data_IF_491392303696
#
_entry.id   IF_491392303696
#
_cell.length_a   1.000
_cell.length_b   1.000
_cell.length_c   1.000
_cell.angle_alpha   90.00
_cell.angle_beta   90.00
_cell.angle_gamma   90.00
#
_symmetry.space_group_name_H-M   'P 1'
#
loop_
_entity.id
_entity.type
_entity.pdbx_description
1 polymer ?
#
# COMPACT_ATOMS: atom_id res chain seq x y z
N UNK A 1 -18.04 -6.24 9.57
CA UNK A 1 -17.18 -6.30 10.22
C UNK A 1 -15.51 -5.97 9.41
N UNK A 2 -15.46 -6.32 8.09
CA UNK A 2 -13.99 -6.40 7.35
C UNK A 2 -13.92 -5.27 6.76
N UNK A 3 -15.41 -4.26 6.58
CA UNK A 3 -15.06 -2.97 5.76
C UNK A 3 -14.36 -1.85 7.15
N UNK A 4 -14.47 -2.45 8.45
CA UNK A 4 -14.18 -1.11 9.61
C UNK A 4 -12.64 -0.92 9.54
N UNK A 5 -11.85 -2.02 9.08
CA UNK A 5 -10.61 -2.27 8.96
C UNK A 5 -10.10 -2.38 7.58
N UNK A 6 -10.95 -1.99 6.64
CA UNK A 6 -10.46 -2.55 5.33
C UNK A 6 -9.14 -1.86 4.67
N UNK A 7 -8.91 -0.57 5.22
CA UNK A 7 -7.08 -0.13 5.10
C UNK A 7 -6.13 -0.87 5.69
N UNK A 8 -6.43 -1.34 6.77
CA UNK A 8 -5.53 -1.74 7.13
C UNK A 8 -5.01 -3.64 6.37
N UNK A 9 -6.05 -4.10 5.91
CA UNK A 9 -5.93 -5.24 5.29
C UNK A 9 -5.42 -4.81 4.08
N UNK A 10 -5.52 -3.88 3.22
CA UNK A 10 -4.67 -3.57 2.32
C UNK A 10 -3.45 -3.29 2.24
N UNK A 11 -3.02 -2.53 3.58
CA UNK A 11 -1.43 -2.52 3.86
C UNK A 11 -0.55 -3.93 3.77
N UNK A 12 -1.63 -4.51 4.79
CA UNK A 12 -1.04 -6.14 5.03
C UNK A 12 -0.50 -6.88 3.83
N UNK A 13 -1.81 -6.87 2.97
CA UNK A 13 -1.94 -7.44 1.49
C UNK A 13 -0.97 -7.24 0.94
N UNK A 14 -0.68 -5.68 0.26
CA UNK A 14 0.43 -5.46 0.00
C UNK A 14 2.18 -5.54 0.54
N UNK A 15 1.99 -5.23 1.67
CA UNK A 15 3.49 -6.00 2.66
C UNK A 15 3.95 -7.38 2.39
N UNK A 16 2.87 -8.02 1.96
CA UNK A 16 2.84 -9.69 1.95
C UNK A 16 3.00 -10.05 0.31
N UNK A 17 2.53 -9.17 0.22
CA UNK A 17 2.90 -9.58 -1.89
C UNK A 17 4.54 -9.04 -2.24
N UNK A 18 4.93 -7.94 -1.18
CA UNK A 18 6.12 -7.29 -1.77
C UNK A 18 7.34 -7.76 -0.76
N UNK A 19 6.86 -8.64 0.02
CA UNK A 19 7.99 -9.31 1.40
C UNK A 19 7.96 -10.92 1.24
N UNK A 20 6.89 -10.82 0.81
CA UNK A 20 6.39 -12.71 0.83
C UNK A 20 6.01 -13.20 2.18
N UNK A 21 6.75 -12.32 3.17
CA UNK A 21 6.70 -13.05 4.92
C UNK A 21 6.46 -11.95 5.00
N UNK A 22 6.01 -11.49 6.34
CA UNK A 22 5.94 -11.17 7.46
C UNK A 22 5.54 -11.46 8.73
N UNK A 23 6.81 -11.26 9.92
CA UNK A 23 7.10 -11.57 11.27
C UNK A 23 6.02 -10.65 11.50
N UNK A 24 5.56 -11.45 13.50
CA UNK A 24 4.79 -10.26 14.22
C UNK A 24 4.48 -9.19 14.51
N UNK A 25 6.07 -8.28 14.52
CA UNK A 25 6.48 -7.44 15.02
C UNK A 25 6.40 -6.31 13.67
N UNK A 26 6.51 -7.01 12.40
CA UNK A 26 5.99 -6.07 11.46
C UNK A 26 4.67 -5.84 10.84
N UNK A 27 3.99 -7.05 11.09
CA UNK A 27 2.50 -6.84 11.02
C UNK A 27 1.74 -6.15 11.96
N UNK A 28 2.19 -5.97 12.83
CA UNK A 28 2.04 -4.59 13.77
C UNK A 28 2.31 -3.52 13.44
N UNK A 29 3.36 -3.23 13.21
CA UNK A 29 4.26 -1.93 12.34
C UNK A 29 3.17 -1.56 11.53
N UNK A 30 2.85 -2.15 10.29
CA UNK A 30 2.42 -1.95 9.15
C UNK A 30 0.81 -1.16 9.63
N UNK A 31 0.51 -2.10 10.50
CA UNK A 31 -1.07 -1.79 11.41
C UNK A 31 -1.10 -0.52 11.76
N UNK A 32 -0.31 -0.43 12.90
CA UNK A 32 0.23 0.93 13.69
C UNK A 32 0.32 1.75 12.84
N UNK A 33 1.28 1.70 11.29
CA UNK A 33 1.68 2.91 10.31
C UNK A 33 2.98 3.17 11.07
N UNK A 34 3.96 2.53 11.83
CA UNK A 34 5.09 2.84 12.71
C UNK A 34 6.22 1.92 11.68
N UNK A 35 7.91 2.18 12.23
CA UNK A 35 8.45 1.30 11.78
C UNK A 35 8.90 0.44 12.34
N UNK A 36 8.69 -0.52 11.25
CA UNK A 36 9.09 -2.06 12.12
C UNK A 36 11.01 -2.41 12.07
N UNK A 37 10.83 -3.92 12.47
CA UNK A 37 12.61 -4.11 12.36
C UNK A 37 12.65 -4.27 10.58
N UNK A 38 11.83 -4.97 10.00
CA UNK A 38 12.29 -5.16 8.26
C UNK A 38 11.79 -4.33 7.82
N UNK A 39 9.94 -4.03 7.93
CA UNK A 39 9.16 -3.06 7.12
C UNK A 39 8.95 -1.97 7.68
N UNK A 40 9.35 -0.91 6.86
CA UNK A 40 8.49 0.39 7.31
C UNK A 40 7.00 0.49 7.46
N UNK A 41 6.27 0.35 8.21
CA UNK A 41 4.94 0.15 7.69
C UNK A 41 4.68 1.92 8.15
N UNK A 42 5.31 2.73 8.13
CA UNK A 42 5.09 4.49 8.69
C UNK A 42 4.74 4.79 6.56
N UNK A 43 5.24 4.14 5.81
CA UNK A 43 4.89 4.50 4.41
C UNK A 43 3.19 4.27 4.10
N UNK A 44 2.36 3.54 4.71
CA UNK A 44 1.15 3.48 4.90
C UNK A 44 0.19 4.49 5.74
N UNK A 45 0.91 5.64 6.39
CA UNK A 45 0.60 6.69 6.94
C UNK A 45 0.10 8.09 6.10
N UNK A 46 0.62 7.75 4.65
CA UNK A 46 0.13 8.67 3.65
C UNK A 46 -1.03 8.37 2.59
N UNK A 47 -1.76 9.41 2.53
CA UNK A 47 -3.05 9.99 1.36
C UNK A 47 -2.54 9.04 0.96
N UNK A 48 -1.78 9.35 -0.15
CA UNK A 48 -1.38 8.86 -1.98
C UNK A 48 -1.64 7.68 -1.65
N UNK A 49 -0.71 6.68 -0.53
CA UNK A 49 -0.53 5.65 -0.94
C UNK A 49 -2.00 4.91 -0.44
N UNK A 50 -2.67 5.53 0.26
CA UNK A 50 -3.84 4.78 0.70
C UNK A 50 -4.96 4.60 -0.67
N UNK A 51 -4.64 5.83 -1.17
CA UNK A 51 -5.85 5.89 -2.51
C UNK A 51 -4.95 4.90 -3.62
N UNK A 52 -3.99 4.83 -3.72
CA UNK A 52 -2.88 4.01 -4.86
C UNK A 52 -3.78 2.75 -4.45
N UNK A 53 -3.21 2.25 -3.20
CA UNK A 53 -3.76 0.95 -2.66
C UNK A 53 -5.09 0.36 -2.88
N UNK A 54 -6.03 1.16 -2.48
CA UNK A 54 -7.76 1.44 -2.74
C UNK A 54 -7.85 1.33 -4.51
N UNK A 55 -7.31 1.61 -5.12
CA UNK A 55 -7.11 2.00 -6.75
C UNK A 55 -6.81 0.50 -7.31
N UNK A 56 -5.57 -0.15 -7.12
CA UNK A 56 -4.83 -1.08 -7.21
C UNK A 56 -6.46 -2.54 -6.90
N UNK A 57 -6.59 -2.31 -5.72
CA UNK A 57 -7.22 -3.75 -5.33
C UNK A 57 -8.40 -3.66 -6.50
N UNK A 58 -9.22 -2.18 -6.55
CA UNK A 58 -10.25 -2.32 -7.41
C UNK A 58 -10.14 -2.74 -8.74
N UNK A 59 -8.94 -2.24 -9.35
CA UNK A 59 -8.42 -3.13 -10.85
C UNK A 59 -8.01 -4.49 -10.59
N UNK A 60 -7.67 -5.15 -9.02
CA UNK A 60 -7.41 -6.64 -8.92
C UNK A 60 -8.93 -7.09 -9.32
N UNK A 61 -9.91 -6.97 -8.51
CA UNK A 61 -10.77 -7.34 -8.71
C UNK A 61 -11.58 -7.35 -9.64
N UNK A 62 -11.53 -6.41 -10.72
CA UNK A 62 -12.13 -5.71 -12.23
C UNK A 62 -11.17 -7.24 -12.99
N UNK A 63 -10.09 -7.17 -12.98
CA UNK A 63 -9.29 -8.07 -13.76
C UNK A 63 -9.11 -9.58 -13.60
N UNK A 64 -9.47 -10.17 -12.62
CA UNK A 64 -9.83 -10.89 -11.85
C UNK A 64 -11.32 -11.98 -12.60
N UNK A 65 -12.13 -10.80 -12.44
CA UNK A 65 -13.63 -11.25 -12.68
C UNK A 65 -13.93 -11.14 -14.28
N UNK A 66 -12.77 -10.62 -15.20
CA UNK A 66 -12.79 -10.74 -16.30
C UNK A 66 -11.77 -11.63 -16.79
N UNK A 67 -10.93 -12.36 -16.33
CA UNK A 67 -10.04 -13.45 -16.54
C UNK A 67 -9.14 -12.87 -17.64
N UNK A 68 -8.64 -11.24 -17.03
CA UNK A 68 -7.38 -10.85 -18.09
C UNK A 68 -6.49 -10.33 -17.06
N UNK A 69 -6.48 -11.19 -15.84
CA UNK A 69 -5.20 -11.52 -15.14
C UNK A 69 -4.92 -10.74 -13.91
N UNK A 70 -3.95 -10.45 -13.16
CA UNK A 70 -3.31 -9.48 -12.43
C UNK A 70 -3.04 -8.12 -12.21
N UNK A 71 -3.07 -7.03 -12.29
CA UNK A 71 -2.69 -5.81 -12.28
C UNK A 71 -1.18 -5.51 -11.35
N UNK A 72 -0.47 -4.85 -12.13
CA UNK A 72 0.72 -4.70 -11.10
C UNK A 72 0.87 -4.02 -9.87
N UNK A 73 1.57 -5.23 -8.80
CA UNK A 73 1.86 -3.90 -7.63
C UNK A 73 2.31 -2.83 -7.68
N UNK A 74 1.95 -2.02 -6.32
CA UNK A 74 2.25 -0.46 -6.33
C UNK A 74 3.91 -0.52 -6.09
N UNK A 75 4.73 0.82 -6.33
CA UNK A 75 5.62 0.90 -5.53
C UNK A 75 5.24 2.37 -4.40
N UNK A 76 5.01 2.00 -3.29
CA UNK A 76 4.61 3.11 -2.36
C UNK A 76 5.62 3.98 -1.89
N UNK A 77 6.70 3.42 -2.32
CA UNK A 77 8.22 4.97 -1.95
C UNK A 77 8.13 5.67 -3.16
N UNK A 78 7.87 4.86 -4.71
CA UNK A 78 7.39 5.67 -5.76
C UNK A 78 6.49 6.83 -5.47
N UNK A 79 5.54 6.26 -5.40
CA UNK A 79 4.26 6.97 -4.82
C UNK A 79 4.82 8.39 -3.74
N UNK A 80 5.00 7.66 -2.76
CA UNK A 80 5.68 8.84 -1.66
C UNK A 80 6.42 10.00 -2.18
N UNK A 81 6.88 9.61 -3.29
CA UNK A 81 8.06 10.75 -3.58
C UNK A 81 7.92 11.41 -4.81
N UNK A 82 6.42 10.81 -5.50
CA UNK A 82 5.45 11.97 -6.58
C UNK A 82 4.95 13.17 -5.69
N UNK A 83 4.26 12.39 -4.47
CA UNK A 83 3.67 13.73 -3.67
C UNK A 83 4.02 14.72 -2.68
N UNK A 84 5.71 14.40 -2.61
CA UNK A 84 6.51 15.61 -2.13
C UNK A 84 7.19 16.22 -3.15
N UNK A 85 6.91 15.65 -4.28
CA UNK A 85 7.59 16.65 -4.85
C UNK A 85 6.75 18.10 -5.23
N UNK A 86 7.25 19.17 -5.04
CA UNK A 86 6.07 20.16 -5.52
C UNK A 86 6.81 20.37 -6.44
N UNK A 87 5.99 21.21 -7.01
CA UNK A 87 5.98 21.47 -8.52
C UNK A 87 6.73 23.04 -8.18
N UNK A 88 8.14 22.95 -8.82
CA UNK A 88 8.97 24.11 -9.04
C UNK A 88 8.41 24.92 -9.28
N UNK A 89 8.19 26.29 -8.50
CA UNK A 89 7.52 27.50 -9.10
C UNK A 89 9.08 28.09 -10.29
N UNK A 90 8.44 27.71 -11.54
CA UNK A 90 9.03 28.64 -12.52
C UNK A 90 9.67 29.95 -12.26
N UNK A 91 10.59 30.28 -12.57
CA UNK A 91 11.10 31.65 -12.28
C UNK A 91 12.08 31.64 -13.51
#
# INVERSE_FOLDING_TARGET
MLEANRYEILCLAHALEWHRTLNGADVEAVINRVRGPIVDGSVYAVDSVRKTLEAYHAEAVHLHRTGQGQPRLPDVKAVITATLTPAAPGA
#
